data_IF_170538012230
#
_entry.id   IF_170538012230
#
_cell.length_a   1.000
_cell.length_b   1.000
_cell.length_c   1.000
_cell.angle_alpha   90.00
_cell.angle_beta   90.00
_cell.angle_gamma   90.00
#
_symmetry.space_group_name_H-M   'P 1'
#
loop_
_entity.id
_entity.type
_entity.pdbx_description
1 polymer ?
#
# COMPACT_ATOMS: atom_id res chain seq x y z
N UNK A 1 68.09 17.85 4.13
CA UNK A 1 66.46 18.44 5.29
C UNK A 1 65.79 17.30 4.56
N UNK A 2 65.41 15.75 4.92
CA UNK A 2 64.04 15.07 4.50
C UNK A 2 63.03 15.51 4.49
N UNK A 3 62.35 15.57 3.61
CA UNK A 3 61.05 16.05 3.78
C UNK A 3 60.02 15.01 3.82
N UNK A 4 59.24 14.89 5.20
CA UNK A 4 58.07 14.19 6.04
C UNK A 4 57.57 13.71 4.46
N UNK A 5 57.36 12.51 3.94
CA UNK A 5 56.44 11.96 2.88
C UNK A 5 55.35 11.13 3.61
N UNK A 6 55.16 11.20 5.13
CA UNK A 6 54.12 10.47 5.89
C UNK A 6 52.53 11.67 5.73
N UNK A 7 52.15 12.12 5.52
CA UNK A 7 50.74 12.57 5.83
C UNK A 7 50.21 12.47 4.40
N UNK A 8 50.90 12.44 3.26
CA UNK A 8 49.98 11.93 1.93
C UNK A 8 49.96 10.92 1.63
N UNK A 9 50.82 9.45 2.46
CA UNK A 9 49.73 8.43 2.48
C UNK A 9 49.03 8.23 3.51
N UNK A 10 48.64 9.12 4.31
CA UNK A 10 48.09 8.74 5.30
C UNK A 10 46.47 9.15 4.88
N UNK A 11 46.56 10.54 4.15
CA UNK A 11 45.20 11.11 3.44
C UNK A 11 44.94 10.19 1.88
N UNK A 12 45.68 9.21 1.49
CA UNK A 12 45.68 8.67 0.50
C UNK A 12 44.84 7.57 1.15
N UNK A 13 45.03 6.93 2.07
CA UNK A 13 44.61 5.93 2.86
C UNK A 13 42.79 6.14 3.25
N UNK A 14 42.95 7.55 4.00
CA UNK A 14 41.48 7.94 4.45
C UNK A 14 40.42 8.09 2.82
N UNK A 15 40.66 8.30 2.06
CA UNK A 15 40.46 8.60 0.86
C UNK A 15 39.86 7.54 0.19
N UNK A 16 40.63 6.51 0.67
CA UNK A 16 40.30 4.58 -0.23
C UNK A 16 38.96 4.35 0.79
N UNK A 17 39.13 4.67 2.05
CA UNK A 17 38.37 3.81 2.44
C UNK A 17 36.38 4.62 2.36
N UNK A 18 36.19 5.43 2.08
CA UNK A 18 35.36 6.07 1.26
C UNK A 18 34.53 5.38 0.25
N UNK A 19 35.21 4.73 -0.24
CA UNK A 19 34.09 4.29 -1.85
C UNK A 19 33.59 2.91 -1.49
N UNK A 20 33.70 2.25 -0.43
CA UNK A 20 33.45 0.86 0.17
C UNK A 20 31.71 1.28 0.06
N UNK A 21 30.95 1.98 0.35
CA UNK A 21 29.16 2.26 0.33
C UNK A 21 28.67 1.91 -1.28
N UNK A 22 29.62 2.14 -2.05
CA UNK A 22 29.00 2.18 -3.33
C UNK A 22 28.34 1.22 -3.99
N UNK A 23 28.42 -0.23 -3.38
CA UNK A 23 28.55 -1.75 -3.91
C UNK A 23 27.06 -2.24 -3.03
N UNK A 24 26.43 -1.33 -2.83
CA UNK A 24 24.74 -2.05 -2.24
C UNK A 24 23.46 -1.79 -3.29
N UNK A 25 23.80 -0.93 -4.23
CA UNK A 25 22.99 -1.25 -5.39
C UNK A 25 22.92 -2.84 -6.33
N UNK A 26 22.34 -3.45 -5.84
CA UNK A 26 22.03 -4.76 -6.61
C UNK A 26 21.02 -4.45 -8.26
N UNK A 27 22.28 -3.91 -8.51
CA UNK A 27 22.23 -3.50 -10.57
C UNK A 27 22.62 -4.95 -10.79
N UNK A 28 21.48 -5.21 -11.94
CA UNK A 28 22.18 -6.40 -12.79
C UNK A 28 22.10 -7.56 -12.35
N UNK A 29 21.28 -8.33 -10.91
CA UNK A 29 21.19 -9.47 -10.76
C UNK A 29 19.31 -9.65 -10.82
N UNK A 30 19.24 -10.52 -11.78
CA UNK A 30 17.75 -11.10 -12.17
C UNK A 30 17.59 -11.93 -10.94
N UNK A 31 16.23 -12.36 -10.45
CA UNK A 31 16.40 -13.37 -9.32
C UNK A 31 16.32 -14.53 -10.90
N UNK A 32 16.33 -16.02 -9.52
CA UNK A 32 16.72 -17.17 -10.64
C UNK A 32 15.01 -17.57 -10.95
N UNK A 33 14.65 -17.80 -11.84
CA UNK A 33 13.76 -18.89 -12.57
C UNK A 33 13.57 -20.19 -12.50
N UNK A 34 13.07 -20.67 -11.77
CA UNK A 34 12.63 -22.45 -11.26
C UNK A 34 12.20 -23.00 -12.41
N UNK A 35 11.11 -22.08 -13.02
CA UNK A 35 10.49 -22.33 -14.06
C UNK A 35 10.37 -21.75 -15.14
N UNK A 36 10.07 -22.51 -16.73
CA UNK A 36 9.70 -22.03 -17.89
C UNK A 36 8.32 -21.53 -18.18
N UNK A 37 8.25 -20.29 -17.92
CA UNK A 37 6.41 -19.80 -18.49
C UNK A 37 6.32 -19.52 -19.65
N UNK A 38 5.66 -20.58 -20.11
CA UNK A 38 5.06 -20.20 -21.94
C UNK A 38 3.87 -18.90 -21.59
N UNK A 39 3.88 -17.68 -21.79
CA UNK A 39 3.27 -16.73 -21.44
C UNK A 39 2.22 -16.22 -22.74
N UNK A 40 0.69 -16.74 -22.48
CA UNK A 40 -0.44 -16.40 -23.12
C UNK A 40 -0.85 -14.97 -22.95
N UNK A 41 -1.62 -14.33 -23.55
CA UNK A 41 -2.22 -12.76 -23.56
C UNK A 41 -3.98 -13.32 -24.01
N UNK A 42 -4.53 -12.73 -23.02
CA UNK A 42 -5.87 -12.21 -23.59
C UNK A 42 -5.19 -10.90 -23.69
N UNK A 43 -6.46 -9.90 -24.46
CA UNK A 43 -7.19 -8.94 -24.36
C UNK A 43 -8.27 -8.52 -24.33
N UNK A 44 -8.46 -8.15 -23.37
CA UNK A 44 -10.15 -7.04 -23.25
C UNK A 44 -10.00 -5.86 -23.74
N UNK A 45 -11.39 -4.91 -23.63
CA UNK A 45 -11.40 -3.67 -23.55
C UNK A 45 -10.39 -2.82 -23.60
N UNK A 46 -9.85 -2.94 -21.99
CA UNK A 46 -9.03 -1.92 -21.39
C UNK A 46 -7.70 -2.60 -20.92
N UNK A 47 -7.61 -3.63 -21.22
CA UNK A 47 -6.24 -4.50 -20.37
C UNK A 47 -5.69 -5.59 -21.51
N UNK A 48 -4.24 -5.77 -20.90
CA UNK A 48 -3.69 -6.66 -22.02
C UNK A 48 -2.84 -7.75 -20.70
N UNK A 49 -3.62 -9.06 -20.49
CA UNK A 49 -3.54 -9.92 -18.87
C UNK A 49 -2.37 -11.30 -19.45
N UNK A 50 -1.90 -11.31 -18.68
CA UNK A 50 -0.55 -12.28 -19.25
C UNK A 50 -0.44 -12.93 -18.66
N UNK A 51 -0.90 -14.50 -18.46
CA UNK A 51 -1.05 -15.38 -17.90
C UNK A 51 -0.48 -16.90 -18.67
N UNK A 52 -0.07 -18.09 -17.88
CA UNK A 52 0.79 -19.22 -18.44
C UNK A 52 0.03 -20.33 -17.92
N UNK A 53 0.46 -21.62 -18.62
CA UNK A 53 0.42 -22.91 -18.54
C UNK A 53 -1.36 -22.78 -18.51
N UNK A 54 -1.82 -23.86 -17.49
CA UNK A 54 -3.63 -24.11 -17.77
C UNK A 54 -3.82 -23.07 -16.56
N UNK A 55 -3.94 -21.52 -17.16
CA UNK A 55 -4.77 -20.73 -15.92
C UNK A 55 -5.68 -19.90 -16.88
N UNK A 56 -6.06 -20.46 -17.97
CA UNK A 56 -6.77 -19.53 -18.51
C UNK A 56 -7.92 -19.24 -18.02
N UNK A 57 -9.01 -20.57 -17.42
CA UNK A 57 -10.14 -19.88 -16.52
C UNK A 57 -9.92 -18.78 -15.63
N UNK A 58 -9.11 -18.97 -14.76
CA UNK A 58 -8.82 -18.30 -13.47
C UNK A 58 -8.55 -16.88 -14.31
N UNK A 59 -7.58 -16.85 -15.39
CA UNK A 59 -7.28 -15.55 -16.25
C UNK A 59 -8.37 -14.58 -16.97
N UNK A 60 -9.40 -15.97 -17.26
CA UNK A 60 -10.60 -14.91 -17.61
C UNK A 60 -11.98 -14.65 -16.81
N UNK A 61 -12.00 -15.20 -15.78
CA UNK A 61 -12.18 -14.29 -14.54
C UNK A 61 -11.67 -13.26 -13.70
N UNK A 62 -10.48 -13.39 -14.03
CA UNK A 62 -10.04 -12.09 -13.38
C UNK A 62 -9.89 -10.89 -14.70
N UNK A 63 -9.87 -11.27 -15.67
CA UNK A 63 -10.59 -9.73 -16.60
C UNK A 63 -11.25 -9.45 -16.89
N UNK A 64 -12.86 -10.36 -16.49
CA UNK A 64 -14.24 -9.66 -15.88
C UNK A 64 -13.74 -9.17 -14.95
N UNK A 65 -13.23 -9.12 -13.81
CA UNK A 65 -12.84 -8.17 -12.76
C UNK A 65 -12.23 -7.14 -12.69
N UNK A 66 -11.47 -7.46 -13.52
CA UNK A 66 -10.35 -6.32 -14.03
C UNK A 66 -11.13 -5.20 -14.59
N UNK A 67 -12.34 -5.52 -15.65
CA UNK A 67 -13.02 -4.53 -16.54
C UNK A 67 -14.30 -3.93 -16.04
N UNK A 68 -14.51 -5.05 -14.69
CA UNK A 68 -15.93 -4.33 -13.50
C UNK A 68 -15.37 -3.51 -12.88
N UNK A 69 -13.94 -3.32 -12.48
CA UNK A 69 -12.91 -2.18 -11.67
C UNK A 69 -12.88 -1.11 -12.18
N UNK A 70 -12.17 -1.28 -13.69
CA UNK A 70 -12.25 -0.09 -14.33
C UNK A 70 -13.54 0.51 -14.94
N UNK A 71 -14.55 -0.01 -15.13
CA UNK A 71 -15.85 1.08 -15.25
C UNK A 71 -16.60 1.68 -13.77
N UNK A 72 -16.10 0.95 -12.78
CA UNK A 72 -16.48 1.57 -11.56
C UNK A 72 -15.32 3.14 -11.07
N UNK A 73 -14.00 2.46 -11.47
CA UNK A 73 -12.84 3.59 -10.84
C UNK A 73 -12.85 4.94 -11.70
N UNK A 74 -13.10 4.65 -13.39
CA UNK A 74 -13.42 6.09 -14.16
C UNK A 74 -14.33 6.74 -13.67
N UNK A 75 -15.51 6.45 -12.81
CA UNK A 75 -16.40 7.32 -12.39
C UNK A 75 -15.80 7.58 -11.00
N UNK A 76 -15.17 6.60 -10.29
CA UNK A 76 -15.07 7.45 -8.92
C UNK A 76 -13.79 8.11 -8.72
N UNK A 77 -13.29 8.18 -9.54
CA UNK A 77 -11.59 9.03 -10.06
C UNK A 77 -11.95 10.20 -10.75
N UNK A 78 -13.07 10.06 -11.40
CA UNK A 78 -13.94 11.15 -12.63
C UNK A 78 -11.96 11.03 -13.71
N UNK A 79 -11.60 10.66 -13.95
CA UNK A 79 -10.55 9.91 -15.18
C UNK A 79 -10.52 8.58 -15.59
N UNK A 80 -9.64 8.81 -16.91
CA UNK A 80 -9.94 7.82 -17.66
C UNK A 80 -8.48 7.38 -17.95
N UNK A 81 -8.09 6.01 -17.27
CA UNK A 81 -6.58 5.65 -18.28
C UNK A 81 -6.47 4.83 -19.80
N UNK A 82 -5.89 6.21 -20.80
CA UNK A 82 -6.53 5.98 -22.05
C UNK A 82 -5.58 4.56 -22.55
N UNK A 83 -4.59 4.10 -22.19
CA UNK A 83 -3.68 2.88 -22.33
C UNK A 83 -4.19 1.76 -21.87
N UNK A 84 -4.13 0.93 -22.66
CA UNK A 84 -4.19 -0.84 -22.32
C UNK A 84 -3.24 -0.99 -20.77
N UNK A 85 -4.02 -1.55 -19.95
CA UNK A 85 -3.21 -1.84 -18.46
C UNK A 85 -3.07 -3.14 -18.55
N UNK A 86 -1.01 -3.48 -18.53
CA UNK A 86 -0.51 -4.99 -18.73
C UNK A 86 -0.87 -5.50 -17.13
N UNK A 87 -1.66 -6.98 -17.21
CA UNK A 87 -2.29 -7.18 -15.63
C UNK A 87 -1.41 -8.44 -16.29
N UNK A 88 0.01 -9.07 -15.50
CA UNK A 88 0.56 -10.19 -15.33
C UNK A 88 0.26 -11.39 -14.16
N UNK A 89 -0.76 -11.99 -14.38
CA UNK A 89 -1.16 -13.45 -13.69
C UNK A 89 -0.15 -14.36 -13.47
N UNK A 90 0.29 -14.70 -11.71
CA UNK A 90 0.66 -16.11 -11.95
C UNK A 90 -0.05 -17.14 -11.05
N UNK A 91 -0.08 -18.28 -11.08
CA UNK A 91 -0.75 -18.97 -10.87
C UNK A 91 -0.75 -19.34 -9.39
N UNK A 92 0.57 -19.57 -8.52
CA UNK A 92 0.98 -19.37 -7.48
C UNK A 92 1.91 -18.15 -6.99
N UNK A 93 2.11 -18.18 -5.38
CA UNK A 93 2.64 -17.12 -5.38
C UNK A 93 4.16 -17.51 -5.25
N UNK A 94 4.87 -18.45 -5.00
CA UNK A 94 6.46 -18.77 -5.71
C UNK A 94 6.38 -18.81 -6.49
N UNK A 95 5.38 -19.03 -7.74
CA UNK A 95 5.35 -18.29 -8.94
C UNK A 95 6.09 -16.84 -9.11
N UNK A 96 5.25 -16.25 -8.50
CA UNK A 96 4.89 -14.61 -8.38
C UNK A 96 6.48 -14.21 -7.70
N UNK A 97 7.00 -14.91 -6.88
CA UNK A 97 7.97 -14.53 -6.20
C UNK A 97 8.98 -14.83 -7.08
N UNK A 98 9.64 -15.05 -8.34
CA UNK A 98 10.36 -15.44 -9.24
C UNK A 98 10.10 -14.01 -10.34
N UNK A 99 9.39 -13.45 -10.12
CA UNK A 99 9.12 -12.32 -11.37
C UNK A 99 10.34 -10.88 -10.67
N UNK A 100 10.76 -11.19 -12.51
CA UNK A 100 11.87 -9.70 -12.47
C UNK A 100 11.76 -8.27 -12.93
N UNK A 101 10.28 -8.36 -12.36
CA UNK A 101 9.68 -6.87 -12.74
C UNK A 101 9.72 -5.91 -11.60
N UNK A 102 9.95 -6.49 -9.76
CA UNK A 102 10.94 -6.11 -9.07
C UNK A 102 11.47 -6.49 -8.93
N UNK A 103 12.87 -6.05 -8.57
CA UNK A 103 14.38 -6.60 -6.87
C UNK A 103 13.95 -6.98 -5.98
N UNK A 104 14.37 -7.87 -5.82
CA UNK A 104 14.76 -8.29 -4.37
C UNK A 104 13.84 -9.46 -3.70
N UNK A 105 13.17 -10.16 -2.58
CA UNK A 105 12.68 -10.80 -2.34
C UNK A 105 11.26 -10.50 -1.86
N UNK A 106 10.44 -10.96 -2.68
CA UNK A 106 8.33 -10.63 -2.32
C UNK A 106 8.01 -11.36 -1.21
N UNK A 107 8.44 -10.68 -0.09
CA UNK A 107 7.46 -11.44 1.06
C UNK A 107 6.09 -12.28 1.02
N UNK A 108 6.03 -13.05 1.99
CA UNK A 108 4.20 -14.16 1.40
C UNK A 108 3.40 -13.12 1.76
N UNK A 109 3.41 -11.97 2.46
CA UNK A 109 2.48 -11.65 2.93
C UNK A 109 1.87 -10.46 1.72
N UNK A 110 2.84 -10.14 0.16
CA UNK A 110 2.63 -9.36 -0.68
C UNK A 110 1.70 -10.38 -1.43
N UNK A 111 0.66 -9.47 -1.64
CA UNK A 111 -0.48 -10.30 -2.48
C UNK A 111 -0.64 -9.73 -4.35
N UNK A 112 -0.03 -8.40 -4.50
CA UNK A 112 0.50 -8.34 -5.90
C UNK A 112 1.14 -6.98 -5.60
N UNK A 113 1.43 -6.11 -6.78
CA UNK A 113 1.89 -4.88 -6.91
C UNK A 113 1.79 -4.20 -8.00
N UNK A 114 1.75 -3.26 -7.87
CA UNK A 114 1.68 -1.85 -9.64
C UNK A 114 3.06 -1.80 -9.38
N UNK A 115 3.50 -2.10 -10.57
CA UNK A 115 5.00 -1.09 -11.44
C UNK A 115 4.52 -0.27 -11.81
N UNK A 116 5.30 0.88 -11.03
CA UNK A 116 4.84 2.38 -11.62
C UNK A 116 5.39 2.70 -12.93
N UNK A 117 6.53 2.07 -13.65
CA UNK A 117 7.51 2.58 -14.75
C UNK A 117 6.68 2.24 -15.78
N UNK A 118 6.78 0.94 -15.65
CA UNK A 118 5.66 0.64 -16.83
C UNK A 118 4.44 0.54 -16.84
N UNK A 119 3.88 1.04 -15.75
CA UNK A 119 1.84 1.07 -15.59
C UNK A 119 2.04 -0.85 -15.51
N UNK A 120 2.66 -1.76 -14.62
CA UNK A 120 2.12 -3.09 -14.96
C UNK A 120 1.45 -3.60 -13.88
N UNK A 121 0.74 -4.43 -13.44
CA UNK A 121 0.25 -4.55 -11.89
C UNK A 121 0.50 -6.70 -12.36
N UNK A 122 1.08 -6.68 -11.24
CA UNK A 122 1.46 -8.34 -11.46
C UNK A 122 0.64 -9.08 -9.69
N UNK A 123 0.15 -9.81 -10.21
CA UNK A 123 -0.43 -10.99 -8.91
C UNK A 123 -0.81 -11.73 -9.04
N UNK A 124 -0.23 -12.81 -7.95
CA UNK A 124 -1.17 -14.36 -8.06
C UNK A 124 -1.98 -14.66 -7.85
N UNK A 125 -2.77 -15.70 -7.67
CA UNK A 125 -3.62 -16.31 -7.65
C UNK A 125 -3.23 -17.25 -6.53
N UNK A 126 -4.06 -16.67 -5.15
CA UNK A 126 -3.64 -17.44 -3.78
C UNK A 126 -4.74 -18.61 -3.98
N UNK A 127 -5.28 -19.10 -4.41
CA UNK A 127 -6.41 -20.09 -4.13
C UNK A 127 -7.93 -19.97 -4.04
N UNK A 128 -8.32 -18.62 -3.73
CA UNK A 128 -9.49 -17.71 -3.52
C UNK A 128 -10.10 -16.54 -4.49
N UNK A 129 -10.82 -17.38 -5.16
CA UNK A 129 -11.43 -15.93 -6.40
C UNK A 129 -11.89 -14.50 -5.65
N UNK A 130 -12.28 -14.64 -4.45
CA UNK A 130 -12.68 -13.66 -3.66
C UNK A 130 -11.65 -12.74 -3.00
N UNK A 131 -10.28 -13.49 -2.78
CA UNK A 131 -9.30 -12.71 -2.60
C UNK A 131 -8.48 -11.85 -4.09
N UNK A 132 -8.45 -13.09 -5.00
CA UNK A 132 -8.10 -12.34 -6.33
C UNK A 132 -8.85 -11.19 -6.95
N UNK A 133 -10.35 -11.11 -6.70
CA UNK A 133 -10.84 -9.92 -7.25
C UNK A 133 -10.36 -8.68 -6.20
N UNK A 134 -10.28 -8.94 -5.28
CA UNK A 134 -9.57 -8.08 -4.20
C UNK A 134 -8.40 -7.28 -4.80
N UNK A 135 -7.38 -8.28 -4.58
CA UNK A 135 -6.50 -7.95 -5.40
C UNK A 135 -6.42 -7.28 -6.03
N UNK A 136 -7.06 -7.78 -7.60
CA UNK A 136 -7.50 -6.89 -8.63
C UNK A 136 -7.72 -5.71 -8.94
N UNK A 137 -8.19 -5.70 -8.00
CA UNK A 137 -9.27 -4.11 -7.78
C UNK A 137 -8.69 -3.03 -6.54
N UNK A 138 -7.98 -3.57 -5.79
CA UNK A 138 -6.31 -2.93 -5.08
C UNK A 138 -5.18 -2.36 -5.88
N UNK A 139 -4.49 -3.02 -6.15
CA UNK A 139 -3.87 -2.46 -7.83
C UNK A 139 -4.03 -1.46 -8.84
N UNK A 140 -5.72 -1.79 -9.22
CA UNK A 140 -6.11 -1.20 -9.98
C UNK A 140 -6.75 0.59 -9.71
N UNK A 141 -6.60 0.36 -8.43
CA UNK A 141 -6.79 1.84 -7.68
C UNK A 141 -5.69 2.64 -7.59
N UNK A 142 -4.31 1.65 -7.63
CA UNK A 142 -3.54 2.53 -7.37
C UNK A 142 -2.81 3.15 -8.77
N UNK A 143 -3.48 2.31 -9.94
CA UNK A 143 -3.03 2.24 -11.37
C UNK A 143 -4.00 4.05 -11.31
N UNK A 144 -5.33 4.02 -11.19
CA UNK A 144 -6.58 5.14 -11.29
C UNK A 144 -5.85 6.13 -10.45
N UNK A 145 -5.27 6.06 -9.24
CA UNK A 145 -4.80 6.80 -8.49
C UNK A 145 -3.67 7.82 -9.23
N UNK A 146 -2.68 6.47 -9.58
CA UNK A 146 -1.28 7.30 -10.37
C UNK A 146 -1.46 8.23 -11.55
N UNK A 147 -2.97 7.84 -12.16
CA UNK A 147 -2.82 8.27 -13.37
C UNK A 147 -4.14 9.60 -13.41
N UNK A 148 -4.52 9.87 -12.33
CA UNK A 148 -5.43 11.56 -11.71
C UNK A 148 -4.37 12.20 -10.86
N UNK A 149 -3.05 11.84 -10.31
CA UNK A 149 -2.59 12.84 -9.77
C UNK A 149 -1.61 13.13 -10.86
N UNK A 150 -0.71 12.33 -11.82
CA UNK A 150 -0.36 12.57 -12.85
C UNK A 150 -0.90 13.59 -13.79
N UNK A 151 -1.79 13.72 -13.86
CA UNK A 151 -3.28 14.45 -14.49
C UNK A 151 -3.08 15.73 -14.63
N UNK A 152 -3.38 15.62 -13.23
CA UNK A 152 -3.56 17.38 -12.03
C UNK A 152 -1.99 17.75 -12.19
N UNK A 153 -1.41 16.93 -11.67
CA UNK A 153 0.30 17.84 -11.81
C UNK A 153 0.57 18.26 -13.20
N UNK A 154 0.43 17.86 -14.35
CA UNK A 154 0.69 17.74 -15.36
C UNK A 154 -0.52 19.31 -15.96
N UNK A 155 -1.26 19.58 -15.67
CA UNK A 155 -2.55 20.23 -16.15
C UNK A 155 -1.36 21.89 -15.56
N UNK A 156 -1.22 21.63 -14.11
CA UNK A 156 -0.53 21.95 -13.09
C UNK A 156 0.61 22.49 -13.95
N UNK A 157 1.31 21.89 -14.43
CA UNK A 157 2.39 22.14 -14.96
C UNK A 157 3.64 22.06 -13.24
N UNK A 158 3.57 21.29 -12.85
CA UNK A 158 3.64 20.79 -11.29
C UNK A 158 5.38 19.83 -11.61
N UNK A 159 6.88 20.91 -11.19
CA UNK A 159 7.71 19.82 -11.77
C UNK A 159 8.23 18.91 -10.90
N UNK A 160 8.16 19.09 -9.08
CA UNK A 160 8.42 18.51 -8.16
C UNK A 160 7.01 17.74 -7.69
N UNK A 161 6.96 16.65 -8.26
CA UNK A 161 5.79 15.51 -8.48
C UNK A 161 5.70 15.44 -6.64
N UNK A 162 3.85 15.54 -6.05
CA UNK A 162 3.77 14.97 -4.95
C UNK A 162 3.07 14.05 -4.95
N UNK A 163 3.07 12.95 -4.07
CA UNK A 163 2.30 11.61 -4.02
C UNK A 163 1.66 12.22 -2.40
N UNK A 164 0.58 11.54 -2.60
CA UNK A 164 -0.35 11.30 -1.35
C UNK A 164 0.74 10.24 0.00
N UNK A 165 0.39 10.38 1.09
CA UNK A 165 1.19 9.41 2.22
C UNK A 165 1.16 8.05 2.35
N UNK A 166 1.94 7.34 2.35
CA UNK A 166 1.32 5.55 2.03
C UNK A 166 0.44 5.38 2.80
N UNK A 167 -0.42 6.01 4.22
CA UNK A 167 -1.72 5.48 4.79
C UNK A 167 -2.61 5.67 3.86
N UNK A 168 -2.38 6.88 3.08
CA UNK A 168 -3.22 7.63 2.53
C UNK A 168 -3.75 6.57 1.20
N UNK A 169 -2.89 6.30 0.73
CA UNK A 169 -2.53 5.31 -0.97
C UNK A 169 -3.41 4.19 -0.27
N UNK A 170 -2.59 3.67 0.84
CA UNK A 170 -3.16 1.94 0.64
C UNK A 170 -4.57 1.93 1.07
N UNK A 171 -4.80 2.67 1.86
CA UNK A 171 -6.29 2.69 2.95
C UNK A 171 -7.21 3.09 1.42
N UNK A 172 -7.02 4.40 0.85
CA UNK A 172 -7.90 4.28 -0.17
C UNK A 172 -8.22 2.92 -1.42
N UNK A 173 -7.25 2.22 -1.45
CA UNK A 173 -6.66 0.98 -2.29
C UNK A 173 -7.58 0.07 -1.41
N UNK A 174 -7.39 0.03 -0.18
CA UNK A 174 -8.37 -0.92 0.78
C UNK A 174 -9.59 -0.33 0.63
N UNK A 175 -10.23 0.89 0.72
CA UNK A 175 -11.30 1.29 0.68
C UNK A 175 -12.35 1.35 -0.47
N UNK A 176 -11.60 1.36 -1.51
CA UNK A 176 -12.24 1.04 -2.83
C UNK A 176 -12.38 -0.14 -3.45
N UNK A 177 -11.57 -1.06 -3.32
CA UNK A 177 -11.48 -2.48 -3.50
C UNK A 177 -11.97 -3.56 -3.18
N UNK A 178 -12.27 -3.53 -1.28
CA UNK A 178 -13.28 -4.45 -0.74
C UNK A 178 -14.09 -3.72 0.21
N UNK A 179 -14.66 -4.83 0.90
CA UNK A 179 -15.81 -3.55 1.96
C UNK A 179 -14.72 -4.04 3.58
N UNK A 180 -15.19 -3.64 4.41
CA UNK A 180 -15.03 -3.60 5.81
C UNK A 180 -15.02 -5.26 6.72
N UNK A 181 -13.97 -5.84 6.39
CA UNK A 181 -14.33 -7.66 7.10
C UNK A 181 -13.96 -7.36 8.34
N UNK A 182 -14.20 -8.26 8.78
CA UNK A 182 -14.27 -9.13 10.21
C UNK A 182 -12.36 -9.16 10.45
N UNK A 183 -11.53 -9.43 9.50
CA UNK A 183 -10.26 -8.83 10.09
C UNK A 183 -9.81 -7.56 9.85
N UNK A 184 -10.46 -6.90 9.26
CA UNK A 184 -10.19 -5.70 9.59
C UNK A 184 -10.99 -4.71 10.92
N UNK A 185 -11.49 -5.34 11.01
CA UNK A 185 -12.63 -5.27 12.59
C UNK A 185 -11.99 -5.16 13.89
N UNK A 186 -11.14 -6.50 13.66
CA UNK A 186 -10.33 -7.22 14.71
C UNK A 186 -9.44 -6.35 14.87
N UNK A 187 -8.53 -5.78 13.81
CA UNK A 187 -7.33 -5.06 13.87
C UNK A 187 -7.64 -3.97 14.57
N UNK A 188 -8.16 -3.40 14.10
CA UNK A 188 -8.95 -1.74 14.38
C UNK A 188 -9.35 -1.92 16.00
N UNK A 189 -10.42 -3.00 16.12
CA UNK A 189 -10.96 -2.88 17.92
C UNK A 189 -9.46 -3.12 18.36
N UNK A 190 -9.24 -4.25 18.24
CA UNK A 190 -7.75 -4.29 19.03
C UNK A 190 -6.74 -3.32 19.39
N UNK A 191 -6.38 -2.51 18.06
CA UNK A 191 -5.66 -1.13 18.55
C UNK A 191 -6.36 -0.40 19.39
N UNK A 192 -7.67 -0.33 19.24
CA UNK A 192 -8.22 0.74 20.18
C UNK A 192 -8.20 0.67 21.64
N UNK A 193 -8.52 -0.48 21.76
CA UNK A 193 -9.06 -1.27 23.37
C UNK A 193 -7.53 -1.58 23.56
N UNK A 194 -6.46 -1.66 23.19
CA UNK A 194 -5.42 -1.30 24.03
C UNK A 194 -4.60 -0.45 23.84
N UNK A 195 -4.77 0.45 23.49
CA UNK A 195 -3.95 1.79 23.14
C UNK A 195 -3.02 2.09 22.43
N UNK A 196 -2.93 1.09 21.35
CA UNK A 196 -2.07 1.31 20.50
C UNK A 196 -2.48 1.84 19.06
N UNK A 197 -3.56 2.26 18.64
CA UNK A 197 -4.50 3.34 18.19
C UNK A 197 -3.09 4.40 17.57
N UNK A 198 -3.32 4.73 16.65
CA UNK A 198 -2.27 5.93 15.85
C UNK A 198 -3.24 7.11 15.43
N UNK A 199 -2.88 7.89 15.87
CA UNK A 199 -3.75 9.23 15.42
C UNK A 199 -3.04 9.87 13.86
N UNK A 200 -3.56 10.29 12.82
CA UNK A 200 -3.46 10.65 11.61
C UNK A 200 -1.71 11.51 12.04
N UNK A 201 -1.36 12.48 12.79
CA UNK A 201 -0.29 13.21 12.93
C UNK A 201 0.82 12.08 12.82
N UNK A 202 0.83 10.81 13.46
CA UNK A 202 1.89 10.14 13.84
C UNK A 202 1.63 8.38 12.97
N UNK A 203 0.89 8.57 12.22
CA UNK A 203 0.47 7.17 10.85
C UNK A 203 2.05 6.75 10.50
N UNK A 204 3.48 8.03 10.48
CA UNK A 204 4.52 7.00 10.10
C UNK A 204 5.50 6.64 10.75
N UNK A 205 4.79 6.35 12.92
CA UNK A 205 4.98 4.87 13.51
C UNK A 205 4.66 3.47 13.12
N UNK A 206 3.67 3.29 12.44
CA UNK A 206 3.29 2.45 11.80
C UNK A 206 3.60 2.07 10.44
N UNK A 207 4.23 2.84 9.68
CA UNK A 207 4.69 3.12 8.57
C UNK A 207 4.82 1.38 7.49
N UNK A 208 4.19 1.24 6.80
CA UNK A 208 4.19 0.05 5.97
C UNK A 208 3.24 -1.43 6.99
N UNK A 209 2.77 -1.23 7.98
CA UNK A 209 2.38 -2.46 8.64
C UNK A 209 1.02 -2.73 8.32
N UNK A 210 0.10 -3.87 8.56
CA UNK A 210 -1.29 -4.00 8.16
C UNK A 210 -2.18 -3.05 8.95
N UNK A 211 -1.64 -2.65 10.25
CA UNK A 211 -2.53 -1.55 10.82
C UNK A 211 -2.58 -0.13 10.23
N UNK A 212 -1.33 0.10 9.77
CA UNK A 212 -1.98 1.35 8.66
C UNK A 212 -2.54 1.21 7.68
N UNK A 213 -2.90 0.09 6.86
CA UNK A 213 -3.17 -0.23 6.18
C UNK A 213 -4.92 -0.01 6.66
N UNK A 214 -5.35 -0.80 7.50
CA UNK A 214 -6.77 -0.25 8.19
C UNK A 214 -6.73 0.96 8.84
N UNK A 215 -6.32 1.72 9.46
CA UNK A 215 -6.23 2.46 10.14
C UNK A 215 -6.45 4.09 8.86
N UNK A 216 -5.85 3.84 7.67
CA UNK A 216 -6.40 4.29 6.75
C UNK A 216 -7.79 4.53 6.46
N UNK A 217 -7.78 2.76 6.07
CA UNK A 217 -9.10 2.24 5.18
C UNK A 217 -10.36 3.04 5.84
N UNK A 218 -10.18 2.72 7.51
CA UNK A 218 -11.23 3.45 8.91
C UNK A 218 -11.28 4.91 8.38
N UNK A 219 -10.28 5.74 8.27
CA UNK A 219 -10.24 7.06 8.41
C UNK A 219 -10.82 7.39 7.43
N UNK A 220 -10.35 6.98 5.66
CA UNK A 220 -11.34 7.17 4.65
C UNK A 220 -13.04 6.94 4.83
N UNK A 221 -13.46 5.76 5.60
CA UNK A 221 -14.52 5.48 5.82
C UNK A 221 -15.46 6.72 6.27
N UNK A 222 -14.88 7.08 7.80
CA UNK A 222 -15.56 7.98 8.30
C UNK A 222 -15.28 9.35 7.98
N UNK A 223 -14.32 9.63 6.70
CA UNK A 223 -14.45 11.11 6.09
C UNK A 223 -15.22 11.13 4.86
N UNK A 224 -15.71 9.81 4.88
CA UNK A 224 -17.10 9.52 3.68
C UNK A 224 -18.34 9.32 4.49
N UNK A 225 -18.25 9.36 5.64
CA UNK A 225 -19.93 8.90 6.58
C UNK A 225 -20.04 10.56 6.94
N UNK A 226 -18.52 11.45 7.60
CA UNK A 226 -19.02 12.81 8.23
C UNK A 226 -19.00 13.64 7.22
N UNK A 227 -18.08 14.03 6.21
CA UNK A 227 -17.90 14.87 5.39
C UNK A 227 -18.44 14.55 3.75
N UNK A 228 -18.53 13.41 3.47
CA UNK A 228 -19.10 13.06 2.36
C UNK A 228 -17.93 12.33 0.94
N UNK A 229 -17.93 11.14 0.66
CA UNK A 229 -17.26 10.67 0.07
C UNK A 229 -16.53 11.46 -1.00
N UNK A 230 -17.01 12.51 -1.90
CA UNK A 230 -16.50 13.44 -2.22
C UNK A 230 -14.58 14.42 -2.17
N UNK A 231 -14.78 13.85 -0.89
CA UNK A 231 -13.93 14.73 -0.02
C UNK A 231 -12.39 13.85 -0.24
N UNK A 232 -12.38 13.23 -0.51
CA UNK A 232 -11.97 11.93 -0.62
C UNK A 232 -10.95 12.24 -2.33
N UNK A 233 -12.03 12.23 -2.80
CA UNK A 233 -11.25 12.99 -4.43
C UNK A 233 -10.99 14.34 -4.44
N UNK A 234 -11.11 15.46 -3.28
CA UNK A 234 -10.90 16.77 -3.07
C UNK A 234 -9.40 16.86 -2.70
N UNK A 235 -9.12 15.63 -1.98
CA UNK A 235 -8.10 16.02 -1.31
C UNK A 235 -6.78 15.46 -2.33
N UNK A 236 -7.11 14.22 -3.25
CA UNK A 236 -6.23 14.19 -4.87
C UNK A 236 -5.96 15.40 -4.99
N UNK A 237 -7.38 16.03 -5.67
CA UNK A 237 -7.38 17.27 -6.75
C UNK A 237 -6.70 17.90 -5.53
N UNK A 238 -6.16 18.71 -4.40
CA UNK A 238 -5.89 19.56 -3.96
C UNK A 238 -4.33 19.14 -3.37
N UNK A 239 -4.26 17.98 -3.93
CA UNK A 239 -2.48 17.75 -2.91
C UNK A 239 -1.53 18.93 -3.84
N UNK A 240 -1.87 19.34 -5.07
CA UNK A 240 -0.93 20.38 -5.56
C UNK A 240 -0.37 21.89 -4.63
N UNK A 241 -1.68 21.88 -4.38
CA UNK A 241 -1.59 23.28 -3.36
C UNK A 241 -0.54 23.20 -2.01
N UNK A 242 -0.49 22.43 -1.54
CA UNK A 242 0.50 22.35 -0.06
C UNK A 242 1.35 21.44 0.16
N UNK A 243 2.32 21.72 0.78
CA UNK A 243 4.10 20.91 1.13
C UNK A 243 3.66 19.73 1.57
N UNK A 244 2.37 19.85 2.52
CA UNK A 244 1.87 18.58 3.64
C UNK A 244 0.70 18.24 3.06
N UNK A 245 0.63 17.05 3.47
CA UNK A 245 -0.35 16.04 3.30
C UNK A 245 -1.66 16.91 4.27
N UNK A 246 -1.00 16.81 5.32
CA UNK A 246 -2.20 17.35 6.32
C UNK A 246 -2.74 18.88 6.24
N UNK A 247 -1.98 20.08 5.56
CA UNK A 247 -2.37 21.24 4.86
C UNK A 247 -3.81 20.47 4.01
N UNK A 248 -3.66 19.54 3.00
CA UNK A 248 -4.57 19.45 2.40
C UNK A 248 -5.89 18.61 3.04
N UNK A 249 -5.95 18.00 3.72
CA UNK A 249 -7.01 17.36 4.75
C UNK A 249 -7.82 18.58 4.89
N UNK A 250 -7.54 19.37 5.69
CA UNK A 250 -8.11 20.42 6.66
C UNK A 250 -8.26 21.65 5.37
N UNK A 251 -7.58 21.82 4.47
CA UNK A 251 -8.24 22.63 3.08
C UNK A 251 -9.53 22.16 2.67
N UNK A 252 -9.60 20.86 2.43
CA UNK A 252 -10.03 20.07 2.52
C UNK A 252 -11.58 19.55 2.98
N UNK A 253 -11.52 19.41 4.35
CA UNK A 253 -12.52 19.24 5.20
C UNK A 253 -12.78 20.45 6.17
N UNK A 254 -11.93 21.24 6.21
CA UNK A 254 -12.52 22.74 6.34
C UNK A 254 -11.76 22.77 7.62
N UNK A 255 -11.11 21.85 8.60
CA UNK A 255 -11.21 21.69 10.33
C UNK A 255 -9.71 21.41 10.22
N UNK A 256 -8.96 22.12 11.70
CA UNK A 256 -7.78 21.50 12.03
C UNK A 256 -7.24 19.69 11.89
N UNK A 257 -6.55 19.70 11.87
CA UNK A 257 -6.14 18.07 11.59
C UNK A 257 -5.89 17.52 13.34
N UNK A 258 -5.97 18.38 14.46
CA UNK A 258 -6.21 17.94 15.41
C UNK A 258 -7.62 17.89 15.77
N UNK A 259 -8.57 18.60 15.43
CA UNK A 259 -10.07 18.63 15.88
C UNK A 259 -10.69 17.58 14.60
N UNK A 260 -9.94 16.82 13.47
CA UNK A 260 -10.12 15.78 13.11
C UNK A 260 -9.75 14.61 13.73
N UNK A 261 -8.61 14.43 13.80
CA UNK A 261 -8.22 13.36 15.03
C UNK A 261 -9.18 13.29 15.88
N UNK A 262 -9.33 14.27 17.08
CA UNK A 262 -10.51 14.22 18.04
C UNK A 262 -11.51 13.23 17.90
N UNK A 263 -12.29 13.89 16.54
CA UNK A 263 -13.64 13.44 16.11
C UNK A 263 -13.50 11.66 16.07
N UNK A 264 -12.26 11.61 14.85
CA UNK A 264 -12.05 10.31 14.72
C UNK A 264 -11.86 9.06 15.97
N UNK A 265 -10.75 9.59 16.46
CA UNK A 265 -10.41 8.63 17.61
C UNK A 265 -12.24 8.74 18.81
N UNK A 266 -12.76 9.73 18.78
CA UNK A 266 -13.81 9.42 19.48
C UNK A 266 -14.87 8.54 18.95
N UNK A 267 -15.59 8.82 17.66
CA UNK A 267 -16.18 7.37 16.54
C UNK A 267 -15.49 6.40 17.25
N UNK A 268 -14.57 6.29 17.11
CA UNK A 268 -13.89 4.81 17.44
C UNK A 268 -14.07 4.59 19.04
N UNK A 269 -13.69 5.55 19.79
CA UNK A 269 -14.27 4.84 21.08
C UNK A 269 -15.25 4.84 21.34
N UNK A 270 -16.55 5.20 21.01
CA UNK A 270 -17.35 5.44 21.37
C UNK A 270 -18.02 3.67 20.95
N UNK A 271 -17.85 3.29 19.68
CA UNK A 271 -17.93 2.36 18.81
C UNK A 271 -17.57 1.09 19.93
N UNK A 272 -16.34 0.93 20.56
CA UNK A 272 -15.13 0.03 20.91
C UNK A 272 -15.23 -0.17 22.65
N UNK A 273 -15.38 0.70 23.13
CA UNK A 273 -15.32 0.83 24.85
C UNK A 273 -16.68 0.17 25.52
N UNK A 274 -17.82 0.41 24.51
CA UNK A 274 -19.36 -0.13 25.22
C UNK A 274 -18.49 -1.92 24.90
N UNK A 275 -17.77 -2.33 24.71
CA UNK A 275 -17.38 -3.79 24.28
C UNK A 275 -16.92 -4.52 25.79
N UNK A 276 -16.06 -3.06 26.74
CA UNK A 276 -15.30 -3.74 27.66
C UNK A 276 -16.60 -3.88 29.32
N UNK A 277 -17.39 -2.99 28.82
CA UNK A 277 -18.79 -3.58 29.96
C UNK A 277 -18.54 -5.01 29.69
N UNK A 278 -18.63 -5.25 31.45
CA UNK A 278 -18.93 -6.58 31.39
C UNK A 278 -17.34 -7.84 30.90
N UNK A 279 -16.69 -7.13 30.45
CA UNK A 279 -15.37 -8.05 30.41
C UNK A 279 -14.26 -8.04 30.93
N UNK A 280 -13.78 -8.64 31.55
CA UNK A 280 -12.37 -8.78 32.50
C UNK A 280 -11.35 -8.55 31.22
N UNK A 281 -10.35 -7.66 31.12
CA UNK A 281 -9.22 -7.40 29.87
C UNK A 281 -8.54 -8.75 30.49
N UNK A 282 -8.08 -9.02 29.36
CA UNK A 282 -6.99 -10.06 29.77
C UNK A 282 -5.82 -9.87 30.86
N UNK A 283 -5.38 -8.37 30.12
CA UNK A 283 -4.32 -7.70 31.21
C UNK A 283 -4.44 -7.84 32.98
N UNK A 284 -5.59 -8.20 33.73
CA UNK A 284 -6.02 -8.08 34.76
C UNK A 284 -6.48 -9.63 34.92
N UNK A 285 -6.65 -10.50 34.10
CA UNK A 285 -6.99 -12.20 34.63
C UNK A 285 -5.84 -12.86 34.06
N UNK A 286 -4.66 -12.43 33.00
CA UNK A 286 -3.48 -13.59 32.90
C UNK A 286 -2.24 -12.84 33.93
N UNK A 287 -1.31 -13.70 33.67
CA UNK A 287 -0.05 -13.32 33.88
C UNK A 287 0.59 -12.83 32.32
N UNK A 288 1.43 -12.15 32.13
CA UNK A 288 2.54 -11.86 31.18
C UNK A 288 3.32 -12.66 31.07
N UNK A 289 3.98 -13.51 30.07
CA UNK A 289 4.77 -14.74 30.43
C UNK A 289 6.52 -13.84 29.43
N UNK A 290 5.64 -12.91 28.15
CA UNK A 290 6.50 -12.65 27.74
C UNK A 290 6.65 -10.82 27.69
N UNK A 291 7.57 -10.14 27.59
CA UNK A 291 7.40 -8.45 28.10
C UNK A 291 7.67 -8.09 26.28
N UNK A 292 8.66 -8.51 25.33
CA UNK A 292 9.23 -7.86 24.05
C UNK A 292 9.53 -9.22 23.20
N UNK A 293 9.31 -8.29 22.34
CA UNK A 293 9.49 -8.72 20.98
C UNK A 293 8.47 -9.65 20.34
N UNK A 294 8.31 -10.43 19.28
CA UNK A 294 7.49 -11.29 18.35
C UNK A 294 7.70 -12.40 19.04
N UNK A 295 6.85 -13.59 18.98
CA UNK A 295 6.45 -14.77 19.96
C UNK A 295 5.90 -15.45 19.14
N UNK A 296 6.07 -16.57 18.71
CA UNK A 296 5.49 -17.61 17.49
C UNK A 296 5.43 -19.01 17.88
N UNK A 297 4.62 -19.74 17.76
CA UNK A 297 4.08 -21.05 18.41
C UNK A 297 4.06 -21.20 19.79
N UNK A 298 3.66 -20.37 20.51
CA UNK A 298 3.68 -20.65 22.21
C UNK A 298 3.27 -21.97 22.29
N UNK A 299 4.36 -22.61 22.75
CA UNK A 299 4.27 -24.75 23.10
C UNK A 299 3.65 -24.35 24.79
N UNK A 300 2.59 -24.96 25.45
CA UNK A 300 2.39 -25.22 26.74
C UNK A 300 2.89 -26.60 27.08
#
# INVERSE_FOLDING_TARGET
MPIKRFPLLLIFILISFNTISAQFFNFGRNKVTYEDFEWKIIQTEHFDIYYSGEFLEIAEIGAEYAEEAFDEYKIKFNDIVTRRIPLVFYNTHIQFQQTNITSGFIPEGVGGFFEFLKGRVVIPHMGSLEQFRHVIRHELVHVFMTQKLFNIQKDRRITNRKMPPLWFIEGLAEYWSYYWDTQAEMILRDAVLNGNFIPLKDMLRIYGTFLMYKEGQNFLMFVADEYGEDKILKMMENIWRFSKFEDVIEYTLGETIEEIDEKWTHSLKQKYYPLYQNKFPHTVGSNKITEEGFNFSPAI
#
